data_IF_757234139651
#
_entry.id   IF_757234139651
#
_cell.length_a   1.000
_cell.length_b   1.000
_cell.length_c   1.000
_cell.angle_alpha   90.00
_cell.angle_beta   90.00
_cell.angle_gamma   90.00
#
_symmetry.space_group_name_H-M   'P 1'
#
loop_
_entity.id
_entity.type
_entity.pdbx_description
1 polymer ?
#
# COMPACT_ATOMS: atom_id res chain seq x y z
N UNK A 1 3.63 -10.11 2.41
CA UNK A 1 3.94 -8.60 1.16
C UNK A 1 2.80 -7.97 0.65
N UNK A 2 2.86 -7.18 0.10
CA UNK A 2 1.83 -6.54 -0.75
C UNK A 2 1.52 -7.07 -1.93
N UNK A 3 0.15 -6.91 -2.42
CA UNK A 3 -0.44 -7.72 -3.72
C UNK A 3 -0.73 -6.65 -4.43
N UNK A 4 -0.45 -6.76 -5.95
CA UNK A 4 -1.05 -5.77 -6.51
C UNK A 4 -1.54 -7.15 -7.97
N UNK A 5 -2.96 -7.30 -8.34
CA UNK A 5 -3.73 -7.73 -9.05
C UNK A 5 -3.53 -9.60 -8.60
N UNK A 6 -3.45 -9.67 -6.89
CA UNK A 6 -3.21 -11.20 -6.87
C UNK A 6 -1.28 -11.18 -6.80
N UNK A 7 -1.01 -10.55 -7.49
CA UNK A 7 0.46 -11.05 -7.27
C UNK A 7 1.37 -10.22 -6.21
N UNK A 8 2.10 -11.54 -5.38
CA UNK A 8 2.83 -10.05 -4.78
C UNK A 8 3.91 -9.51 -5.48
N UNK A 9 3.99 -8.60 -4.38
CA UNK A 9 4.78 -6.99 -4.68
C UNK A 9 6.14 -7.54 -4.35
N UNK A 10 6.94 -8.35 -5.14
CA UNK A 10 8.30 -9.04 -4.40
C UNK A 10 9.05 -10.17 -5.68
N UNK A 11 10.28 -10.67 -5.41
CA UNK A 11 10.84 -11.50 -6.69
C UNK A 11 11.47 -10.80 -7.40
N UNK A 12 12.06 -11.04 -8.69
CA UNK A 12 12.66 -10.72 -9.65
C UNK A 12 12.11 -10.36 -10.88
N UNK A 13 12.17 -8.48 -11.17
CA UNK A 13 11.98 -7.92 -12.45
C UNK A 13 11.36 -8.71 -13.41
N UNK A 14 11.61 -9.42 -14.24
CA UNK A 14 12.00 -10.23 -15.27
C UNK A 14 10.33 -11.10 -14.78
N UNK A 15 10.23 -12.07 -13.84
CA UNK A 15 8.92 -12.21 -13.38
C UNK A 15 8.05 -12.00 -13.37
N UNK A 16 8.08 -10.46 -12.19
CA UNK A 16 7.18 -9.84 -11.87
C UNK A 16 6.52 -9.63 -13.44
N UNK A 17 7.34 -9.08 -14.06
CA UNK A 17 7.16 -8.27 -15.81
C UNK A 17 6.51 -9.57 -16.63
N UNK A 18 6.81 -10.80 -16.29
CA UNK A 18 5.80 -11.56 -17.07
C UNK A 18 4.65 -12.40 -16.44
N UNK A 19 4.48 -11.90 -15.19
CA UNK A 19 3.00 -12.39 -14.49
C UNK A 19 2.31 -11.59 -15.19
N UNK A 20 3.00 -9.75 -14.85
CA UNK A 20 1.79 -8.78 -15.78
C UNK A 20 1.23 -8.60 -16.65
N UNK A 21 2.03 -9.41 -17.77
CA UNK A 21 1.69 -9.61 -19.31
C UNK A 21 0.70 -10.88 -19.23
N UNK A 22 0.66 -12.08 -18.57
CA UNK A 22 -0.27 -12.69 -18.16
C UNK A 22 -1.55 -12.35 -17.78
N UNK A 23 -1.14 -11.15 -16.90
CA UNK A 23 -2.65 -10.09 -16.75
C UNK A 23 -3.29 -9.46 -17.70
N UNK A 24 -2.82 -9.43 -19.23
CA UNK A 24 -3.54 -8.50 -20.27
C UNK A 24 -2.50 -7.08 -20.44
N UNK A 25 -1.55 -6.78 -19.57
CA UNK A 25 -0.23 -5.80 -19.55
C UNK A 25 0.59 -5.78 -21.16
N UNK A 26 0.88 -5.00 -21.79
CA UNK A 26 1.40 -4.90 -23.00
C UNK A 26 2.80 -4.47 -22.69
N UNK A 27 4.01 -4.72 -22.92
CA UNK A 27 5.19 -4.32 -22.63
C UNK A 27 5.95 -3.23 -23.58
N UNK A 28 6.05 -1.94 -23.41
CA UNK A 28 6.40 -0.92 -23.70
C UNK A 28 8.01 -0.30 -23.56
N UNK A 29 8.39 0.23 -24.66
CA UNK A 29 9.87 0.94 -24.66
C UNK A 29 9.98 2.06 -25.42
N UNK A 30 10.25 3.37 -24.58
CA UNK A 30 10.42 4.75 -25.01
C UNK A 30 12.22 5.04 -24.34
N UNK A 31 12.60 5.08 -25.35
CA UNK A 31 13.90 5.36 -25.54
C UNK A 31 14.56 4.06 -24.19
N UNK A 32 15.08 4.58 -22.88
CA UNK A 32 14.87 3.95 -21.85
C UNK A 32 14.51 3.64 -21.37
N UNK A 33 13.28 3.92 -21.40
CA UNK A 33 12.03 3.89 -19.99
C UNK A 33 11.26 2.36 -20.52
N UNK A 34 11.23 1.57 -19.50
CA UNK A 34 10.42 0.49 -19.65
C UNK A 34 9.26 0.71 -19.44
N UNK A 35 8.10 0.60 -19.50
CA UNK A 35 6.49 0.24 -18.58
C UNK A 35 5.66 -1.27 -19.39
N UNK A 36 4.63 -1.25 -18.75
CA UNK A 36 3.39 -2.06 -19.27
C UNK A 36 2.66 -1.18 -19.67
N UNK A 37 1.77 -1.01 -20.54
CA UNK A 37 0.21 -0.73 -21.06
C UNK A 37 -0.90 -1.47 -20.72
N UNK A 38 -1.81 -0.59 -20.25
CA UNK A 38 -3.28 -1.64 -20.10
C UNK A 38 -4.32 -1.37 -19.43
N UNK A 39 -5.09 -1.53 -19.24
CA UNK A 39 -6.46 -1.19 -18.21
C UNK A 39 -6.38 -1.49 -16.88
N UNK A 40 -6.63 -0.78 -15.74
CA UNK A 40 -6.69 -1.00 -14.42
C UNK A 40 -7.90 -0.25 -14.28
N UNK A 41 -8.49 -0.94 -13.54
CA UNK A 41 -10.07 -0.08 -12.45
C UNK A 41 -10.60 0.70 -13.54
N UNK A 42 -10.77 0.57 -14.90
CA UNK A 42 -11.67 1.13 -15.75
C UNK A 42 -10.76 2.66 -16.16
N UNK A 43 -9.63 2.61 -16.19
CA UNK A 43 -8.52 3.86 -16.78
C UNK A 43 -7.39 3.09 -17.23
N UNK A 44 -6.85 3.57 -18.81
CA UNK A 44 -5.59 3.14 -19.06
C UNK A 44 -4.84 3.68 -18.16
N UNK A 45 -3.55 3.03 -17.91
CA UNK A 45 -2.49 3.07 -17.48
C UNK A 45 -1.03 2.72 -18.06
N UNK A 46 0.08 3.16 -17.34
CA UNK A 46 1.26 2.85 -17.23
C UNK A 46 1.53 2.21 -16.06
N UNK A 47 2.37 1.27 -16.33
CA UNK A 47 2.96 0.16 -15.01
C UNK A 47 4.59 0.19 -15.06
N UNK A 48 5.37 0.87 -14.06
CA UNK A 48 6.60 0.89 -13.39
C UNK A 48 6.71 -0.42 -12.40
N UNK A 49 7.90 -1.23 -12.59
CA UNK A 49 8.45 -1.88 -11.92
C UNK A 49 9.90 -1.40 -11.03
N UNK A 50 9.80 -1.04 -9.60
CA UNK A 50 10.94 -0.51 -9.36
C UNK A 50 11.61 -1.67 -8.57
N UNK A 51 13.24 -1.42 -8.52
CA UNK A 51 13.98 -2.72 -8.37
C UNK A 51 14.71 -2.27 -6.90
N UNK A 52 14.63 -2.83 -6.22
CA UNK A 52 16.74 -2.67 -5.42
C UNK A 52 17.34 -4.03 -6.02
N UNK A 53 18.17 -3.88 -6.29
CA UNK A 53 19.56 -4.92 -6.84
C UNK A 53 18.64 -6.31 -7.22
N UNK A 54 18.32 -6.05 -8.11
CA UNK A 54 16.76 -6.52 -9.29
C UNK A 54 16.04 -7.47 -8.15
N UNK A 55 15.53 -6.87 -6.93
CA UNK A 55 14.46 -7.55 -6.62
C UNK A 55 13.33 -6.45 -6.34
N UNK A 56 12.16 -6.58 -6.80
CA UNK A 56 10.87 -5.83 -6.78
C UNK A 56 10.41 -5.08 -5.14
N UNK A 57 10.33 -3.96 -5.24
CA UNK A 57 9.88 -3.38 -4.15
C UNK A 57 8.85 -2.35 -4.24
N UNK A 58 8.40 -2.13 -5.47
CA UNK A 58 7.59 -1.49 -5.76
C UNK A 58 6.95 -1.52 -7.10
N UNK A 59 5.61 -1.47 -7.29
CA UNK A 59 4.55 -1.24 -8.28
C UNK A 59 3.97 0.13 -8.10
N UNK A 60 4.45 0.98 -9.66
CA UNK A 60 4.00 1.94 -9.87
C UNK A 60 2.37 2.22 -11.13
N UNK A 61 1.45 2.49 -10.65
CA UNK A 61 0.75 2.44 -11.74
C UNK A 61 -0.08 3.29 -11.75
N UNK A 62 0.65 4.20 -12.81
CA UNK A 62 0.31 6.04 -13.58
C UNK A 62 -1.26 5.97 -14.39
N UNK A 63 -2.07 6.89 -13.93
CA UNK A 63 -2.71 7.38 -15.63
C UNK A 63 -1.49 7.75 -16.61
N UNK A 64 -2.54 7.36 -18.28
CA UNK A 64 -1.87 7.42 -18.96
C UNK A 64 -2.61 8.86 -19.46
N UNK A 65 -3.48 9.16 -18.95
CA UNK A 65 -3.77 10.85 -19.48
C UNK A 65 -4.03 11.37 -18.32
N UNK A 66 -3.80 12.16 -18.57
CA UNK A 66 -3.72 13.95 -18.07
C UNK A 66 -5.34 14.13 -18.08
N UNK A 67 -5.73 14.98 -16.57
CA UNK A 67 -7.12 15.57 -16.59
C UNK A 67 -7.13 17.30 -15.99
N UNK A 68 -7.97 17.98 -16.50
CA UNK A 68 -7.54 18.64 -15.37
C UNK A 68 -7.71 18.99 -13.60
N UNK A 69 -8.19 20.11 -13.24
CA UNK A 69 -8.52 19.99 -11.77
C UNK A 69 -9.50 19.94 -11.44
N UNK A 70 -10.35 20.32 -12.31
CA UNK A 70 -12.02 19.32 -11.44
C UNK A 70 -12.04 18.11 -11.75
N UNK A 71 -11.58 17.29 -12.47
CA UNK A 71 -11.71 15.61 -13.11
C UNK A 71 -10.34 15.11 -12.32
N UNK A 72 -9.57 16.00 -12.31
CA UNK A 72 -8.43 14.97 -11.31
C UNK A 72 -9.18 15.16 -9.56
N UNK A 73 -9.95 15.96 -9.66
CA UNK A 73 -10.03 15.73 -7.91
C UNK A 73 -11.26 14.81 -7.81
N UNK A 74 -12.43 14.54 -9.11
CA UNK A 74 -13.20 13.75 -8.93
C UNK A 74 -12.98 12.11 -8.68
N UNK A 75 -11.91 12.16 -9.60
CA UNK A 75 -10.74 10.89 -9.79
C UNK A 75 -10.54 10.77 -8.42
N UNK A 76 -9.70 11.42 -7.93
CA UNK A 76 -9.63 11.16 -6.31
C UNK A 76 -10.06 10.87 -5.76
N UNK A 77 -11.23 11.65 -5.26
CA UNK A 77 -12.26 11.08 -4.10
C UNK A 77 -12.99 10.01 -4.50
N UNK A 78 -13.40 9.37 -6.13
CA UNK A 78 -13.63 8.05 -6.43
C UNK A 78 -12.84 6.75 -6.07
N UNK A 79 -11.15 7.34 -5.89
CA UNK A 79 -10.41 5.86 -5.89
C UNK A 79 -10.70 6.06 -4.45
N UNK A 80 -10.47 6.96 -3.68
CA UNK A 80 -10.81 7.06 -1.97
C UNK A 80 -12.13 6.48 -1.49
N UNK A 81 -13.30 6.50 -2.47
CA UNK A 81 -14.47 5.90 -2.13
C UNK A 81 -13.94 4.58 -2.08
N UNK A 82 -13.36 4.10 -3.63
CA UNK A 82 -13.46 2.57 -4.02
C UNK A 82 -12.42 2.00 -2.45
N UNK A 83 -11.36 2.60 -1.78
CA UNK A 83 -10.80 1.93 -0.93
C UNK A 83 -11.59 1.58 0.34
N UNK A 84 -11.97 2.32 0.32
CA UNK A 84 -12.80 2.70 1.86
C UNK A 84 -14.11 1.59 1.95
N UNK A 85 -14.63 1.59 0.76
CA UNK A 85 -15.67 0.43 0.71
C UNK A 85 -15.17 -0.90 0.45
N UNK A 86 -13.64 -0.97 0.24
CA UNK A 86 -12.87 -2.22 0.28
C UNK A 86 -12.69 -2.77 1.12
N UNK A 87 -13.30 -4.13 1.67
CA UNK A 87 -12.71 -4.69 3.15
C UNK A 87 -11.72 -5.60 2.71
N UNK A 88 -10.82 -5.26 1.81
CA UNK A 88 -9.49 -5.64 1.65
C UNK A 88 -8.63 -4.80 2.08
N UNK A 89 -8.86 -3.15 2.44
CA UNK A 89 -7.90 -1.95 2.89
C UNK A 89 -8.59 -1.47 4.22
N UNK A 90 -7.40 -1.30 4.96
CA UNK A 90 -8.22 -0.37 6.04
C UNK A 90 -7.10 1.02 5.67
N UNK A 91 -8.19 1.84 6.00
CA UNK A 91 -7.73 3.59 6.00
C UNK A 91 -7.48 3.84 7.44
N UNK A 92 -6.61 4.34 7.35
CA UNK A 92 -6.14 5.79 9.08
C UNK A 92 -6.84 7.20 9.16
N UNK A 93 -6.74 7.43 8.18
CA UNK A 93 -7.59 8.61 7.97
C UNK A 93 -8.58 9.29 7.17
N UNK A 94 -9.08 10.49 6.79
CA UNK A 94 -10.29 10.88 6.19
C UNK A 94 -9.51 11.41 4.45
N UNK A 95 -9.19 11.24 3.31
CA UNK A 95 -8.41 11.43 2.57
C UNK A 95 -9.24 12.33 1.33
N UNK A 96 -10.60 12.54 1.63
CA UNK A 96 -11.49 13.54 0.71
C UNK A 96 -11.13 14.75 0.73
N UNK A 97 -10.62 15.47 -0.65
CA UNK A 97 -10.70 16.77 -1.25
C UNK A 97 -12.04 17.35 -1.15
N UNK A 98 -11.98 18.06 -0.24
CA UNK A 98 -13.48 19.53 -0.55
C UNK A 98 -13.64 19.95 -2.13
N UNK A 99 -14.93 20.50 -2.08
CA UNK A 99 -14.66 21.01 -3.73
C UNK A 99 -14.37 22.17 -3.64
N UNK A 100 -14.22 22.89 -2.30
CA UNK A 100 -13.81 24.22 -2.18
C UNK A 100 -12.35 24.11 -2.18
N UNK A 101 -11.63 23.29 -2.07
CA UNK A 101 -10.27 23.33 -2.29
C UNK A 101 -9.79 23.42 -3.59
N UNK A 102 -8.63 24.40 -3.85
CA UNK A 102 -8.11 24.86 -5.07
C UNK A 102 -6.75 24.22 -4.64
N UNK A 103 -6.65 22.80 -5.78
CA UNK A 103 -5.46 21.66 -5.33
C UNK A 103 -4.28 22.20 -6.06
N UNK A 104 -4.66 23.33 -7.32
CA UNK A 104 -3.51 23.93 -7.90
C UNK A 104 -2.50 25.26 -6.97
N UNK A 105 -3.80 25.75 -6.28
CA UNK A 105 -2.78 26.65 -5.80
C UNK A 105 -2.37 26.15 -4.36
N UNK A 106 -2.92 24.88 -4.05
CA UNK A 106 -2.08 24.50 -2.84
C UNK A 106 -0.93 23.38 -3.03
N UNK A 107 -0.94 23.11 -4.18
CA UNK A 107 0.19 22.22 -5.15
C UNK A 107 1.33 23.16 -5.27
N UNK A 108 1.19 24.71 -5.79
CA UNK A 108 2.13 25.68 -6.28
C UNK A 108 2.48 26.40 -5.12
N UNK A 109 1.44 26.83 -4.74
CA UNK A 109 2.14 27.93 -3.21
C UNK A 109 2.58 27.17 -2.03
N UNK A 110 1.76 26.38 -1.53
CA UNK A 110 2.17 25.24 0.00
C UNK A 110 3.17 24.00 -0.24
N UNK A 111 2.93 24.00 -1.27
CA UNK A 111 3.78 23.05 -1.90
C UNK A 111 3.03 21.41 -1.15
N UNK A 112 1.79 21.46 -0.89
CA UNK A 112 0.84 20.52 -0.12
C UNK A 112 1.04 19.02 -1.40
N UNK A 113 1.05 18.13 -0.75
CA UNK A 113 0.87 16.84 -1.16
C UNK A 113 -0.93 16.28 -1.24
N UNK A 114 -1.31 15.75 -2.44
CA UNK A 114 -2.82 15.33 -2.37
C UNK A 114 -2.65 13.41 -2.55
N UNK A 115 -2.02 12.86 -1.04
CA UNK A 115 -2.13 11.80 -0.82
C UNK A 115 -3.12 11.32 -0.04
N UNK A 116 -3.67 9.75 -0.39
CA UNK A 116 -4.14 8.85 0.21
C UNK A 116 -3.82 7.81 0.69
N UNK A 117 -3.32 7.11 2.08
CA UNK A 117 -3.02 5.74 2.38
C UNK A 117 -3.66 4.84 3.09
N UNK A 118 -3.72 3.68 2.04
CA UNK A 118 -4.50 2.38 2.52
C UNK A 118 -3.85 1.33 2.88
N UNK A 119 -3.98 0.49 3.54
CA UNK A 119 -3.26 -0.92 3.73
C UNK A 119 -4.04 -2.33 3.88
N UNK A 120 -3.53 -2.90 3.05
CA UNK A 120 -4.42 -4.56 2.76
C UNK A 120 -4.10 -5.29 4.14
N UNK A 121 -5.49 -5.28 4.28
CA UNK A 121 -5.57 -6.05 5.04
C UNK A 121 -5.05 -7.63 4.94
N UNK A 122 -4.61 -8.44 6.30
CA UNK A 122 -3.38 -9.80 6.01
C UNK A 122 -5.50 -10.93 5.97
N UNK A 123 -4.47 -11.43 4.73
CA UNK A 123 -6.00 -12.46 5.07
C UNK A 123 -5.94 -13.74 6.25
N UNK A 124 -6.52 -13.50 6.41
CA UNK A 124 -7.34 -13.77 7.97
C UNK A 124 -7.07 -15.27 7.73
N UNK A 125 -7.21 -16.09 6.41
CA UNK A 125 -7.80 -17.96 6.72
C UNK A 125 -5.86 -17.75 6.69
N UNK A 126 -4.76 -17.45 5.84
CA UNK A 126 -3.79 -17.99 5.39
C UNK A 126 -3.06 -17.03 7.04
N UNK A 127 -3.37 -16.51 8.25
CA UNK A 127 -2.72 -16.23 8.96
C UNK A 127 -2.39 -17.63 10.24
N UNK A 128 -1.14 -18.05 10.48
CA UNK A 128 -1.30 -19.09 11.15
C UNK A 128 -1.07 -18.33 12.91
N UNK A 129 -2.38 -18.74 13.74
CA UNK A 129 -2.92 -18.20 14.83
C UNK A 129 -2.42 -19.07 15.77
N UNK A 130 -1.51 -20.27 15.61
CA UNK A 130 -0.84 -21.32 16.59
C UNK A 130 0.29 -20.39 16.71
N UNK A 131 1.31 -19.71 15.74
CA UNK A 131 2.53 -18.46 15.83
C UNK A 131 2.00 -17.53 16.37
N UNK A 132 0.65 -16.81 16.23
CA UNK A 132 0.02 -15.58 16.87
C UNK A 132 0.58 -15.82 18.45
N UNK A 133 -0.30 -16.81 18.86
CA UNK A 133 -0.90 -17.60 19.95
C UNK A 133 0.42 -17.41 20.91
N UNK A 134 1.34 -18.47 20.30
CA UNK A 134 2.92 -18.26 20.75
C UNK A 134 3.64 -16.97 20.93
N UNK A 135 3.95 -15.91 19.79
CA UNK A 135 4.50 -14.79 19.99
C UNK A 135 3.58 -14.05 21.74
N UNK A 136 2.37 -13.90 20.97
CA UNK A 136 1.74 -13.22 22.84
C UNK A 136 2.01 -13.92 23.94
N UNK A 137 2.22 -15.10 24.03
CA UNK A 137 2.56 -16.11 25.20
C UNK A 137 4.43 -15.44 25.26
N UNK A 138 5.02 -15.46 24.55
CA UNK A 138 6.46 -15.49 24.84
C UNK A 138 6.41 -13.91 25.44
N UNK A 139 5.75 -12.95 24.51
CA UNK A 139 6.07 -11.40 25.47
C UNK A 139 5.33 -11.32 26.75
N UNK A 140 4.38 -12.34 27.02
CA UNK A 140 3.64 -12.33 28.31
C UNK A 140 4.56 -12.85 29.44
N UNK A 141 5.66 -13.91 29.14
CA UNK A 141 6.72 -14.85 29.91
C UNK A 141 7.59 -13.67 29.92
N UNK A 142 7.89 -12.67 29.28
CA UNK A 142 9.04 -11.56 29.70
C UNK A 142 8.46 -10.91 31.11
N UNK A 143 7.56 -10.70 31.07
CA UNK A 143 7.05 -10.36 32.49
C UNK A 143 6.20 -10.90 33.52
N UNK A 144 5.41 -11.84 33.49
CA UNK A 144 4.48 -12.69 34.49
C UNK A 144 5.69 -14.13 34.41
N UNK A 145 5.08 -15.36 35.50
CA UNK A 145 5.60 -16.62 35.08
C UNK A 145 5.03 -17.17 34.51
N UNK A 146 5.08 -18.72 34.34
CA UNK A 146 4.16 -19.55 33.59
C UNK A 146 2.80 -19.79 34.83
N UNK A 147 2.94 -19.93 36.11
CA UNK A 147 2.37 -20.46 36.59
C UNK A 147 1.33 -19.54 37.01
N UNK A 148 1.13 -17.86 36.90
CA UNK A 148 0.21 -16.76 36.23
C UNK A 148 -0.56 -16.85 35.83
N UNK A 149 -0.18 -17.21 34.44
CA UNK A 149 -0.68 -17.50 32.99
C UNK A 149 -1.68 -18.43 32.97
N UNK A 150 -2.01 -19.74 34.13
CA UNK A 150 -3.01 -20.50 33.93
C UNK A 150 -3.91 -19.89 34.76
N UNK A 151 -3.86 -18.61 35.32
CA UNK A 151 -4.94 -18.19 36.25
C UNK A 151 -4.71 -16.57 35.90
N UNK A 152 -4.96 -16.44 34.83
CA UNK A 152 -4.99 -14.72 34.04
C UNK A 152 -5.86 -14.29 35.22
N UNK A 153 -5.51 -12.66 35.73
CA UNK A 153 -5.59 -12.06 36.09
C UNK A 153 -6.41 -10.76 35.19
N UNK A 154 -7.66 -9.74 35.33
CA UNK A 154 -7.87 -8.77 34.71
C UNK A 154 -7.11 -7.61 33.58
N UNK A 155 -5.83 -7.71 34.53
CA UNK A 155 -4.86 -6.90 34.24
C UNK A 155 -4.05 -7.58 32.94
N UNK A 156 -3.92 -8.74 33.58
CA UNK A 156 -3.09 -10.04 32.41
C UNK A 156 -4.26 -9.59 30.79
N UNK A 157 -5.39 -9.78 31.55
CA UNK A 157 -6.36 -10.35 29.88
C UNK A 157 -6.21 -8.44 28.87
N UNK A 158 -5.89 -7.29 30.07
CA UNK A 158 -5.69 -6.31 29.12
C UNK A 158 -4.47 -6.04 28.49
N UNK A 159 -3.61 -6.47 28.83
CA UNK A 159 -2.35 -6.89 28.33
C UNK A 159 -2.49 -7.49 27.33
N UNK A 160 -2.70 -9.00 27.00
CA UNK A 160 -3.14 -9.96 26.16
C UNK A 160 -3.91 -9.14 24.53
N UNK A 161 -4.86 -8.66 25.45
CA UNK A 161 -5.41 -7.83 24.23
C UNK A 161 -5.02 -6.66 23.51
N UNK A 162 -3.67 -5.82 23.90
CA UNK A 162 -3.07 -4.58 23.86
C UNK A 162 -1.64 -5.46 23.15
N UNK A 163 -1.05 -6.37 23.53
CA UNK A 163 0.00 -7.42 22.94
C UNK A 163 -0.66 -8.33 20.89
N UNK A 164 -1.76 -8.34 21.65
CA UNK A 164 -2.72 -8.88 20.07
C UNK A 164 -3.04 -7.88 19.24
N UNK A 165 -3.51 -6.91 19.43
CA UNK A 165 -3.03 -5.41 19.17
C UNK A 165 -2.35 -5.00 18.13
N UNK A 166 -1.32 -4.61 19.05
CA UNK A 166 -0.14 -3.62 18.69
C UNK A 166 0.21 -5.35 17.35
N UNK A 167 0.63 -6.56 17.69
CA UNK A 167 0.95 -7.50 16.61
C UNK A 167 -0.37 -7.64 14.98
N UNK A 168 -1.39 -7.63 15.35
CA UNK A 168 -2.41 -7.33 14.45
C UNK A 168 -2.37 -6.14 13.73
N UNK A 169 -1.91 -4.99 14.25
CA UNK A 169 -1.44 -3.38 13.38
C UNK A 169 0.08 -3.75 12.73
N UNK A 170 0.72 -4.28 13.41
CA UNK A 170 1.89 -4.88 12.87
C UNK A 170 2.16 -4.95 11.60
N UNK A 171 0.99 -6.39 11.15
CA UNK A 171 0.46 -7.00 9.96
C UNK A 171 0.00 -5.89 9.10
N UNK A 172 -0.95 -5.44 9.64
CA UNK A 172 -1.64 -4.21 8.45
C UNK A 172 -0.41 -3.18 8.35
N UNK A 173 0.24 -2.63 8.80
CA UNK A 173 1.13 -1.40 8.13
C UNK A 173 2.31 -1.72 7.38
N UNK A 174 2.15 -3.23 7.07
CA UNK A 174 3.47 -3.50 6.71
C UNK A 174 3.24 -4.18 4.70
N UNK A 175 1.91 -3.75 4.61
CA UNK A 175 1.27 -3.68 2.93
C UNK A 175 0.50 -2.44 2.60
N UNK A 176 1.71 -1.21 2.62
CA UNK A 176 1.05 0.00 1.92
C UNK A 176 0.70 0.13 0.70
N UNK A 177 -0.11 0.55 0.56
CA UNK A 177 -0.92 0.82 -1.06
C UNK A 177 -1.63 2.73 -0.74
N UNK A 178 -0.72 3.47 -1.85
CA UNK A 178 -1.16 4.92 -1.42
C UNK A 178 -1.43 5.37 -3.09
N UNK A 179 -1.81 6.67 -3.43
CA UNK A 179 -1.99 7.09 -4.17
C UNK A 179 -1.78 8.55 -4.20
N UNK A 180 -1.05 9.11 -5.04
CA UNK A 180 -1.08 10.98 -5.33
C UNK A 180 -1.24 11.24 -6.74
N UNK A 181 -2.09 12.65 -6.62
CA UNK A 181 -2.46 13.39 -7.56
C UNK A 181 -0.78 14.01 -7.76
N UNK A 182 -0.39 13.94 -9.03
CA UNK A 182 0.76 14.44 -9.40
C UNK A 182 0.55 15.64 -10.64
N UNK A 183 0.96 16.63 -10.69
CA UNK A 183 1.24 17.41 -11.88
C UNK A 183 1.93 17.19 -13.27
N UNK A 184 1.73 17.84 -14.56
CA UNK A 184 2.65 17.95 -15.21
C UNK A 184 2.11 19.02 -16.24
N UNK A 185 3.04 19.96 -16.45
CA UNK A 185 2.55 21.13 -17.41
C UNK A 185 0.80 21.58 -17.53
N UNK A 186 0.61 21.85 -15.98
CA UNK A 186 -0.94 22.58 -15.80
C UNK A 186 -1.77 21.49 -16.00
N UNK A 187 -1.18 20.08 -15.99
CA UNK A 187 -2.48 18.89 -16.24
C UNK A 187 -2.22 18.04 -14.78
N UNK A 188 -2.60 17.19 -14.40
CA UNK A 188 -3.07 16.04 -13.56
C UNK A 188 -3.55 14.86 -13.85
N UNK A 189 -2.74 13.66 -12.98
CA UNK A 189 -2.84 12.43 -12.83
C UNK A 189 -2.51 11.52 -11.88
N UNK A 190 -2.99 10.30 -12.27
CA UNK A 190 -3.24 9.95 -10.45
C UNK A 190 -1.71 9.05 -10.59
N UNK A 191 -1.02 8.50 -9.60
CA UNK A 191 -0.04 7.70 -9.23
C UNK A 191 0.12 6.92 -8.35
N UNK A 192 -0.81 5.85 -8.21
CA UNK A 192 -0.56 4.20 -7.29
C UNK A 192 0.47 3.71 -7.04
N UNK A 193 0.79 3.30 -6.17
CA UNK A 193 1.97 2.58 -5.26
C UNK A 193 1.84 1.41 -4.17
N UNK A 194 2.17 0.42 -4.88
CA UNK A 194 2.25 -0.79 -3.79
C UNK A 194 3.24 -1.27 -3.54
N UNK A 195 3.53 -1.23 -1.98
CA UNK A 195 5.04 -1.18 -1.81
C UNK A 195 5.10 -2.37 -0.73
N UNK A 196 6.29 -3.03 -1.15
CA UNK A 196 6.90 -3.79 -0.43
C UNK A 196 7.94 -3.83 0.93
N UNK A 197 7.45 -4.20 1.64
CA UNK A 197 7.83 -3.57 3.12
C UNK A 197 9.95 -3.88 3.37
N UNK A 198 10.43 -5.65 2.45
CA UNK A 198 11.40 -5.79 2.49
C UNK A 198 12.54 -5.66 1.49
N UNK A 199 12.34 -5.14 0.31
CA UNK A 199 13.61 -4.65 -0.27
C UNK A 199 13.67 -3.05 -0.98
N UNK A 200 13.14 -2.67 -0.01
CA UNK A 200 14.22 -0.96 0.08
C UNK A 200 15.26 -1.11 0.55
N UNK A 201 16.19 0.29 0.11
CA UNK A 201 17.23 0.34 0.64
C UNK A 201 17.43 0.71 1.99
N UNK A 202 18.45 0.18 2.62
CA UNK A 202 17.55 0.54 4.20
C UNK A 202 19.16 1.83 4.60
N UNK A 203 20.00 2.05 3.86
CA UNK A 203 20.62 2.66 4.00
C UNK A 203 22.22 2.43 4.71
N UNK A 204 21.93 1.30 5.04
CA UNK A 204 23.72 0.75 5.37
C UNK A 204 24.88 1.23 5.18
N UNK A 205 24.71 0.88 3.42
CA UNK A 205 25.50 1.30 2.59
C UNK A 205 26.01 2.64 2.63
N UNK A 206 25.69 4.16 3.33
CA UNK A 206 25.60 5.58 3.54
C UNK A 206 26.99 5.71 4.29
#
# INVERSE_FOLDING_TARGET
VTTFLGIPVDGFKSEMRQKLIAKGFTPKKVGTNEYLEGEFNGTDVHIYIATNNNKVYRIMVCDANTQDEANIKIRFNKLVNQFENNKRYTALDQYTISDTEDISYEMLVHKKNFDALFYQNPDMEKVDTLALQNKIREQLLEKYKPEQLENPTEEMNQEVQAIAMRIGMGMIFKKPVWFRICESYGEYYITMYYDNEYNHANGEDL
#
